data_IF_780109162293
#
_entry.id   IF_780109162293
#
_cell.length_a   1.000
_cell.length_b   1.000
_cell.length_c   1.000
_cell.angle_alpha   90.00
_cell.angle_beta   90.00
_cell.angle_gamma   90.00
#
_symmetry.space_group_name_H-M   'P 1'
#
loop_
_entity.id
_entity.type
_entity.pdbx_description
1 polymer ?
#
# COMPACT_ATOMS: atom_id res chain seq x y z
N UNK A 1 45.17 -111.62 -3.62
CA UNK A 1 45.61 -110.23 -2.84
C UNK A 1 46.10 -109.53 -4.13
N UNK A 2 45.71 -108.07 -4.52
CA UNK A 2 45.32 -106.78 -3.94
C UNK A 2 44.45 -105.85 -4.47
N UNK A 3 43.30 -105.86 -4.29
CA UNK A 3 43.18 -104.69 -4.13
C UNK A 3 42.31 -103.48 -5.67
N UNK A 4 41.19 -103.50 -5.47
CA UNK A 4 40.20 -102.53 -6.30
C UNK A 4 40.76 -101.00 -5.56
N UNK A 5 41.22 -100.00 -7.08
CA UNK A 5 41.12 -98.97 -6.63
C UNK A 5 39.90 -97.68 -7.13
N UNK A 6 39.77 -97.29 -6.10
CA UNK A 6 38.29 -96.38 -5.99
C UNK A 6 39.01 -94.81 -6.16
N UNK A 7 37.86 -94.49 -7.40
CA UNK A 7 38.52 -93.14 -7.91
C UNK A 7 37.55 -92.32 -6.84
N UNK A 8 38.00 -90.94 -6.56
CA UNK A 8 37.68 -90.12 -5.62
C UNK A 8 36.51 -89.31 -6.45
N UNK A 9 35.67 -89.42 -6.23
CA UNK A 9 34.22 -88.27 -6.45
C UNK A 9 34.39 -86.78 -5.67
N UNK A 10 34.79 -85.80 -7.07
CA UNK A 10 35.14 -84.66 -6.17
C UNK A 10 33.89 -84.23 -6.14
N UNK A 11 33.56 -83.95 -5.13
CA UNK A 11 32.36 -83.12 -4.74
C UNK A 11 32.77 -81.70 -3.99
N UNK A 12 32.03 -81.16 -5.25
CA UNK A 12 32.53 -79.31 -4.67
C UNK A 12 31.19 -78.74 -4.30
N UNK A 13 32.21 -77.99 -3.36
CA UNK A 13 31.20 -77.72 -1.97
C UNK A 13 30.75 -76.82 -2.67
N UNK A 14 29.03 -75.85 -2.37
CA UNK A 14 28.42 -75.36 -2.49
C UNK A 14 28.37 -73.61 -1.96
N UNK A 15 29.87 -73.23 -2.56
CA UNK A 15 30.03 -72.13 -1.76
C UNK A 15 30.27 -70.61 -2.21
N UNK A 16 30.10 -70.86 -3.94
CA UNK A 16 30.01 -70.02 -4.37
C UNK A 16 28.53 -69.01 -5.10
N UNK A 17 27.46 -69.61 -4.03
CA UNK A 17 26.28 -68.99 -4.39
C UNK A 17 26.17 -67.63 -3.85
N UNK A 18 26.96 -67.06 -2.73
CA UNK A 18 26.59 -66.53 -1.80
C UNK A 18 27.33 -65.08 -2.05
N UNK A 19 28.27 -64.72 -3.18
CA UNK A 19 29.27 -64.09 -3.92
C UNK A 19 28.27 -63.50 -5.17
N UNK A 20 27.32 -64.02 -5.97
CA UNK A 20 27.30 -63.40 -7.35
C UNK A 20 25.65 -62.58 -7.20
N UNK A 21 25.42 -62.36 -5.70
CA UNK A 21 24.70 -61.06 -5.53
C UNK A 21 25.08 -59.71 -5.34
N UNK A 22 26.11 -59.59 -5.00
CA UNK A 22 26.91 -58.20 -4.59
C UNK A 22 27.39 -57.85 -5.76
N UNK A 23 27.68 -58.94 -6.88
CA UNK A 23 27.61 -58.22 -8.26
C UNK A 23 26.68 -56.92 -8.39
N UNK A 24 25.22 -57.59 -8.32
CA UNK A 24 23.49 -57.31 -9.14
C UNK A 24 23.11 -56.08 -8.04
N UNK A 25 23.76 -55.93 -6.91
CA UNK A 25 23.28 -54.73 -5.90
C UNK A 25 24.47 -54.22 -6.72
N UNK A 26 25.27 -53.86 -6.71
CA UNK A 26 26.59 -52.85 -6.84
C UNK A 26 26.09 -52.01 -8.55
N UNK A 27 24.96 -53.11 -9.78
CA UNK A 27 24.86 -52.48 -10.42
C UNK A 27 23.55 -51.51 -10.37
N UNK A 28 22.56 -52.43 -9.32
CA UNK A 28 21.13 -51.58 -9.22
C UNK A 28 21.79 -49.89 -8.53
N UNK A 29 22.47 -50.07 -7.29
CA UNK A 29 22.61 -48.80 -6.93
C UNK A 29 23.27 -48.05 -7.77
N UNK A 30 24.18 -48.48 -8.27
CA UNK A 30 24.79 -47.30 -9.52
C UNK A 30 23.82 -46.89 -10.61
N UNK A 31 22.72 -47.57 -10.89
CA UNK A 31 21.37 -47.08 -11.98
C UNK A 31 20.54 -46.32 -10.83
N UNK A 32 20.58 -46.46 -9.67
CA UNK A 32 19.36 -45.50 -8.54
C UNK A 32 20.49 -44.54 -8.31
N UNK A 33 21.44 -44.28 -7.52
CA UNK A 33 22.61 -43.30 -7.72
C UNK A 33 22.28 -41.83 -9.59
N UNK A 34 22.11 -42.73 -10.36
CA UNK A 34 21.85 -42.00 -11.54
C UNK A 34 20.56 -41.27 -11.77
N UNK A 35 19.75 -41.85 -11.28
CA UNK A 35 17.87 -41.68 -11.64
C UNK A 35 18.24 -40.51 -10.08
N UNK A 36 18.40 -40.61 -9.19
CA UNK A 36 18.40 -39.71 -8.07
C UNK A 36 18.92 -38.26 -8.39
N UNK A 37 19.99 -38.68 -8.96
CA UNK A 37 20.81 -37.51 -9.83
C UNK A 37 20.39 -36.41 -10.63
N UNK A 38 19.19 -37.13 -10.97
CA UNK A 38 18.10 -36.95 -12.26
C UNK A 38 17.28 -36.42 -11.84
N UNK A 39 16.56 -36.58 -10.70
CA UNK A 39 15.68 -35.61 -10.05
C UNK A 39 16.01 -34.70 -9.27
N UNK A 40 17.43 -34.72 -8.52
CA UNK A 40 18.47 -33.49 -8.02
C UNK A 40 18.22 -32.35 -8.62
N UNK A 41 18.77 -33.23 -10.10
CA UNK A 41 19.05 -31.54 -10.99
C UNK A 41 17.43 -30.78 -11.28
N UNK A 42 16.71 -31.67 -11.77
CA UNK A 42 15.17 -31.31 -12.16
C UNK A 42 14.92 -30.48 -10.95
N UNK A 43 14.93 -31.14 -9.90
CA UNK A 43 14.51 -30.05 -8.38
C UNK A 43 15.33 -28.87 -8.60
N UNK A 44 16.78 -28.53 -8.39
CA UNK A 44 17.26 -27.42 -8.84
C UNK A 44 16.65 -26.60 -9.97
N UNK A 45 16.42 -27.09 -11.26
CA UNK A 45 16.35 -26.07 -12.03
C UNK A 45 14.60 -25.70 -11.81
N UNK A 46 13.74 -26.48 -11.62
CA UNK A 46 12.29 -26.01 -11.10
C UNK A 46 12.90 -24.88 -10.13
N UNK A 47 13.39 -25.35 -9.03
CA UNK A 47 13.51 -24.56 -7.58
C UNK A 47 14.10 -22.88 -8.25
N UNK A 48 14.94 -23.02 -9.31
CA UNK A 48 15.29 -21.67 -10.19
C UNK A 48 14.51 -20.95 -10.48
N UNK A 49 13.59 -21.37 -11.59
CA UNK A 49 12.28 -21.08 -12.01
C UNK A 49 11.49 -20.27 -11.25
N UNK A 50 10.83 -21.31 -10.44
CA UNK A 50 10.27 -20.39 -8.93
C UNK A 50 10.95 -19.80 -7.84
N UNK A 51 12.38 -19.34 -7.82
CA UNK A 51 12.57 -18.47 -6.86
C UNK A 51 13.05 -17.14 -7.77
N UNK A 52 13.20 -17.44 -9.52
CA UNK A 52 13.09 -16.13 -10.62
C UNK A 52 11.75 -16.01 -10.15
N UNK A 53 10.16 -16.37 -10.44
CA UNK A 53 9.16 -15.46 -10.23
C UNK A 53 8.93 -15.02 -9.49
N UNK A 54 9.46 -15.31 -8.08
CA UNK A 54 9.44 -14.47 -7.16
C UNK A 54 10.01 -13.45 -6.56
N UNK A 55 11.11 -13.42 -7.42
CA UNK A 55 11.54 -12.41 -7.55
C UNK A 55 10.80 -11.36 -8.54
N UNK A 56 10.27 -11.73 -10.11
CA UNK A 56 10.01 -10.93 -10.74
C UNK A 56 8.72 -10.28 -9.75
N UNK A 57 7.56 -11.45 -9.30
CA UNK A 57 6.64 -10.39 -8.62
C UNK A 57 6.75 -9.23 -7.56
N UNK A 58 7.93 -9.61 -6.76
CA UNK A 58 8.12 -8.33 -5.54
C UNK A 58 8.68 -7.31 -6.41
N UNK A 59 9.49 -7.59 -7.94
CA UNK A 59 9.76 -6.36 -8.45
C UNK A 59 8.25 -5.74 -9.45
N UNK A 60 7.24 -6.54 -9.72
CA UNK A 60 6.16 -6.15 -10.09
C UNK A 60 5.45 -5.38 -9.30
N UNK A 61 5.25 -5.61 -8.16
CA UNK A 61 4.50 -4.90 -7.09
C UNK A 61 4.94 -4.00 -6.22
N UNK A 62 6.57 -3.84 -6.31
CA UNK A 62 7.02 -2.94 -6.08
C UNK A 62 7.05 -1.56 -7.07
N UNK A 63 7.09 -2.03 -8.37
CA UNK A 63 7.04 -1.05 -9.43
C UNK A 63 5.34 -0.31 -9.54
N UNK A 64 4.83 -1.61 -9.27
CA UNK A 64 3.45 -0.96 -9.23
C UNK A 64 2.86 -0.16 -8.05
N UNK A 65 2.93 -0.72 -6.75
CA UNK A 65 2.96 0.49 -5.42
C UNK A 65 3.66 1.88 -6.04
N UNK A 66 4.94 1.92 -6.56
CA UNK A 66 5.76 3.13 -6.47
C UNK A 66 4.98 4.21 -7.82
N UNK A 67 4.70 3.31 -9.25
CA UNK A 67 4.01 4.38 -10.21
C UNK A 67 2.79 4.65 -9.69
N UNK A 68 2.12 3.65 -8.93
CA UNK A 68 0.77 4.65 -8.59
C UNK A 68 1.06 5.54 -7.42
N UNK A 69 1.94 5.85 -6.64
CA UNK A 69 2.26 6.81 -5.64
C UNK A 69 3.08 8.46 -6.40
N UNK A 70 3.42 7.70 -7.24
CA UNK A 70 3.82 9.11 -7.87
C UNK A 70 2.41 9.36 -9.07
N UNK A 71 1.78 8.39 -9.74
CA UNK A 71 0.72 8.72 -10.47
C UNK A 71 -0.71 9.54 -9.16
N UNK A 72 -0.76 9.10 -8.34
CA UNK A 72 -2.00 9.85 -7.07
C UNK A 72 -0.61 10.68 -6.66
N UNK A 73 0.47 11.27 -6.42
CA UNK A 73 1.03 12.44 -6.74
C UNK A 73 0.95 13.45 -7.64
N UNK A 74 -0.09 13.24 -8.72
CA UNK A 74 -0.48 14.13 -9.63
C UNK A 74 0.61 14.17 -10.43
N UNK A 75 1.68 13.08 -10.60
CA UNK A 75 2.44 13.28 -11.49
C UNK A 75 3.29 12.11 -11.92
N UNK A 76 2.98 10.76 -12.89
CA UNK A 76 3.35 9.53 -12.77
C UNK A 76 4.62 9.59 -13.19
N UNK A 77 5.32 10.67 -13.20
CA UNK A 77 6.78 10.67 -13.59
C UNK A 77 7.27 9.79 -15.05
N UNK A 78 8.83 9.40 -15.19
CA UNK A 78 8.66 8.40 -16.19
C UNK A 78 8.53 7.13 -15.75
N UNK A 79 7.03 6.56 -15.85
CA UNK A 79 6.76 5.15 -15.07
C UNK A 79 7.73 4.11 -15.63
N UNK A 80 7.63 4.49 -17.00
CA UNK A 80 8.79 3.26 -17.79
C UNK A 80 10.37 2.71 -17.02
N UNK A 81 10.72 4.01 -16.05
CA UNK A 81 12.08 4.05 -16.23
C UNK A 81 11.76 3.78 -14.40
N UNK A 82 10.62 3.91 -13.52
CA UNK A 82 10.23 3.14 -12.44
C UNK A 82 10.17 1.73 -12.47
N UNK A 83 9.23 1.61 -13.28
CA UNK A 83 9.49 0.40 -13.39
C UNK A 83 10.65 -0.91 -13.71
N UNK A 84 11.22 -0.32 -14.87
CA UNK A 84 12.20 -1.18 -14.91
C UNK A 84 13.53 -0.90 -13.59
N UNK A 85 13.60 0.41 -12.88
CA UNK A 85 14.32 0.43 -11.48
C UNK A 85 14.07 -1.03 -10.54
N UNK A 86 12.84 -0.98 -10.36
CA UNK A 86 12.24 -1.93 -9.10
C UNK A 86 12.31 -3.43 -9.69
N UNK A 87 11.81 -3.64 -10.76
CA UNK A 87 12.08 -4.85 -11.70
C UNK A 87 13.84 -5.64 -11.31
N UNK A 88 14.82 -4.44 -11.75
CA UNK A 88 16.06 -4.74 -12.06
C UNK A 88 16.57 -4.53 -10.19
N UNK A 89 16.28 -4.08 -9.45
CA UNK A 89 16.83 -4.27 -8.07
C UNK A 89 16.15 -5.37 -6.96
N UNK A 90 15.03 -6.03 -7.52
CA UNK A 90 14.46 -7.29 -6.84
C UNK A 90 15.06 -8.24 -7.88
N UNK A 91 15.93 -8.10 -8.67
CA UNK A 91 16.07 -9.60 -9.34
C UNK A 91 17.90 -9.53 -9.03
N UNK A 92 18.49 -10.32 -8.29
CA UNK A 92 19.82 -10.88 -8.01
C UNK A 92 20.82 -10.51 -9.04
N UNK A 93 20.15 -10.76 -10.06
CA UNK A 93 21.52 -10.19 -11.29
C UNK A 93 21.10 -9.05 -11.66
N UNK A 94 20.09 -7.97 -11.20
CA UNK A 94 20.16 -6.70 -11.84
C UNK A 94 19.70 -6.95 -13.47
N UNK A 95 19.32 -8.07 -13.90
CA UNK A 95 18.69 -8.04 -15.22
C UNK A 95 17.38 -8.20 -15.83
N UNK A 96 16.24 -7.87 -15.75
CA UNK A 96 15.02 -7.98 -15.92
C UNK A 96 14.32 -7.11 -16.53
N UNK A 97 13.10 -7.43 -17.31
CA UNK A 97 12.18 -6.47 -17.93
C UNK A 97 11.43 -5.90 -17.10
N UNK A 98 10.24 -4.67 -17.14
CA UNK A 98 9.71 -3.85 -16.70
C UNK A 98 8.99 -3.18 -18.23
N UNK A 99 7.23 -3.98 -18.46
CA UNK A 99 6.27 -2.99 -18.86
C UNK A 99 5.24 -2.74 -18.10
N UNK A 100 5.13 -1.55 -18.35
CA UNK A 100 4.21 -0.11 -17.26
C UNK A 100 2.96 -0.07 -19.22
N UNK A 101 1.78 -0.07 -18.42
CA UNK A 101 0.33 0.15 -19.23
C UNK A 101 -0.11 0.51 -17.96
N UNK A 102 -1.09 1.14 -18.83
CA UNK A 102 -2.60 1.83 -17.69
C UNK A 102 -4.15 1.56 -18.45
N UNK A 103 -4.58 0.61 -17.39
CA UNK A 103 -5.71 -0.26 -18.01
C UNK A 103 -7.16 0.57 -17.95
N UNK A 104 -6.79 1.31 -16.46
CA UNK A 104 -7.94 2.76 -16.47
C UNK A 104 -6.88 3.96 -16.16
N UNK A 105 -7.34 5.12 -16.01
CA UNK A 105 -7.31 6.84 -15.82
C UNK A 105 -6.31 6.55 -14.20
N UNK A 106 -6.74 5.57 -13.39
CA UNK A 106 -6.35 5.48 -11.72
C UNK A 106 -6.00 3.99 -11.73
N UNK A 107 -5.29 3.38 -12.58
CA UNK A 107 -4.59 1.52 -12.45
C UNK A 107 -3.51 1.85 -13.69
N UNK A 108 -2.62 1.39 -12.31
CA UNK A 108 -1.37 0.99 -13.79
C UNK A 108 -1.12 -0.61 -13.27
N UNK A 109 -0.80 -1.21 -14.69
CA UNK A 109 -0.39 -2.61 -14.18
C UNK A 109 1.27 -3.01 -14.83
N UNK A 110 2.10 -3.32 -14.54
CA UNK A 110 3.44 -3.53 -14.43
C UNK A 110 3.40 -5.20 -14.45
N UNK A 111 4.46 -5.45 -15.74
CA UNK A 111 4.60 -6.83 -16.22
C UNK A 111 5.94 -6.77 -16.40
N UNK A 112 6.81 -7.64 -15.63
CA UNK A 112 7.92 -8.10 -15.76
C UNK A 112 8.31 -9.35 -16.24
N UNK A 113 9.22 -9.31 -16.39
CA UNK A 113 9.66 -10.37 -17.39
C UNK A 113 12.04 -10.62 -16.88
N UNK A 114 12.01 -12.17 -16.82
CA UNK A 114 13.43 -12.62 -16.98
C UNK A 114 14.40 -11.91 -17.90
N UNK A 115 15.08 -11.81 -17.74
CA UNK A 115 16.15 -11.78 -19.16
C UNK A 115 17.45 -12.51 -18.88
N UNK A 116 18.28 -12.35 -19.82
CA UNK A 116 19.94 -13.40 -19.46
C UNK A 116 20.49 -12.00 -19.96
N UNK A 117 21.74 -12.47 -19.56
CA UNK A 117 22.83 -11.07 -19.70
C UNK A 117 22.84 -10.66 -21.34
N UNK A 118 22.59 -11.39 -22.30
CA UNK A 118 22.34 -10.92 -23.44
C UNK A 118 20.89 -10.07 -23.70
N UNK A 119 20.52 -9.87 -22.56
CA UNK A 119 19.28 -9.18 -22.80
C UNK A 119 18.17 -9.48 -23.40
N UNK A 120 17.49 -10.93 -23.48
CA UNK A 120 16.70 -11.60 -24.32
C UNK A 120 15.94 -12.01 -22.94
N UNK A 121 14.85 -11.99 -23.49
CA UNK A 121 13.52 -12.34 -22.14
C UNK A 121 13.81 -14.09 -22.23
N UNK A 122 14.39 -14.67 -21.41
CA UNK A 122 14.89 -15.94 -20.70
C UNK A 122 15.13 -16.19 -20.09
N UNK A 123 14.67 -16.91 -18.53
CA UNK A 123 15.63 -17.65 -17.64
C UNK A 123 16.52 -18.70 -18.34
N UNK A 124 18.03 -19.25 -18.47
CA UNK A 124 19.15 -19.92 -18.69
C UNK A 124 18.20 -20.84 -17.76
N UNK A 125 18.49 -22.09 -18.10
CA UNK A 125 18.14 -23.60 -17.40
C UNK A 125 20.04 -24.39 -16.86
N UNK A 126 20.17 -24.73 -15.78
CA UNK A 126 21.15 -25.87 -16.20
C UNK A 126 21.71 -26.48 -16.21
N UNK A 127 20.29 -27.95 -15.48
CA UNK A 127 20.74 -29.09 -16.06
C UNK A 127 19.72 -29.69 -17.09
N UNK A 128 18.65 -29.38 -17.43
CA UNK A 128 17.81 -29.25 -18.37
C UNK A 128 17.78 -28.78 -19.51
N UNK A 129 19.34 -28.00 -19.98
CA UNK A 129 20.20 -27.93 -21.31
C UNK A 129 20.52 -29.26 -21.73
N UNK A 130 20.53 -30.27 -20.64
CA UNK A 130 21.08 -32.01 -21.21
C UNK A 130 19.83 -32.51 -22.11
N UNK A 131 18.51 -31.99 -21.82
CA UNK A 131 17.57 -32.66 -22.25
C UNK A 131 16.81 -32.11 -23.33
N UNK A 132 17.78 -31.02 -24.05
CA UNK A 132 17.12 -29.71 -24.69
C UNK A 132 16.17 -28.27 -24.53
N UNK A 133 16.17 -28.56 -23.30
CA UNK A 133 15.68 -27.34 -22.59
C UNK A 133 16.69 -26.35 -22.16
N UNK A 134 16.73 -25.57 -23.13
CA UNK A 134 18.30 -24.42 -22.79
C UNK A 134 17.34 -23.57 -22.26
N UNK A 135 16.31 -23.38 -22.23
CA UNK A 135 15.81 -21.55 -21.39
C UNK A 135 14.31 -21.75 -20.47
N UNK A 136 13.52 -20.93 -20.03
CA UNK A 136 12.49 -21.10 -19.66
C UNK A 136 11.98 -19.22 -19.54
N UNK A 137 10.92 -19.14 -20.46
CA UNK A 137 10.14 -17.53 -20.30
C UNK A 137 9.21 -17.70 -18.84
N UNK A 138 9.65 -16.87 -18.12
CA UNK A 138 9.37 -17.08 -16.89
C UNK A 138 9.24 -14.84 -16.85
N UNK A 139 7.75 -15.13 -16.22
CA UNK A 139 7.07 -13.59 -16.08
C UNK A 139 6.03 -13.41 -14.90
N UNK A 140 6.36 -12.07 -13.90
CA UNK A 140 5.26 -12.21 -13.26
C UNK A 140 4.29 -10.65 -13.94
N UNK A 141 3.29 -9.99 -12.94
CA UNK A 141 2.56 -8.97 -13.59
C UNK A 141 2.21 -8.59 -11.77
N UNK A 142 1.62 -7.39 -11.73
CA UNK A 142 1.07 -6.93 -10.54
C UNK A 142 0.08 -5.34 -11.27
N UNK A 143 -0.71 -5.27 -10.39
CA UNK A 143 -1.67 -4.46 -10.93
C UNK A 143 -1.66 -3.30 -9.41
N UNK A 144 -1.94 -2.07 -9.56
CA UNK A 144 -1.92 -1.01 -8.34
C UNK A 144 -3.19 0.35 -9.07
N UNK A 145 -3.83 0.53 -7.82
CA UNK A 145 -4.62 1.62 -8.27
C UNK A 145 -4.56 2.31 -7.32
N UNK A 146 -5.22 3.96 -7.76
CA UNK A 146 -4.97 4.99 -6.86
C UNK A 146 -6.27 5.61 -6.79
N UNK A 147 -6.62 6.24 -5.67
CA UNK A 147 -7.78 7.13 -5.66
C UNK A 147 -8.02 7.91 -3.93
N UNK A 148 -9.55 8.30 -4.44
CA UNK A 148 -9.55 9.37 -3.01
C UNK A 148 -10.16 8.30 -2.33
N UNK A 149 -9.99 8.10 -0.67
CA UNK A 149 -10.45 7.37 0.03
C UNK A 149 -11.53 7.46 0.50
N UNK A 150 -12.39 6.33 0.45
CA UNK A 150 -14.40 5.80 0.77
C UNK A 150 -14.01 5.86 2.27
N UNK A 151 -13.52 5.56 2.89
CA UNK A 151 -13.14 5.29 4.72
C UNK A 151 -11.86 5.32 5.16
N UNK A 152 -11.16 5.74 6.45
CA UNK A 152 -10.24 6.16 6.56
C UNK A 152 -10.66 6.77 8.24
N UNK A 153 -9.18 5.75 9.00
CA UNK A 153 -9.49 6.17 10.52
C UNK A 153 -8.62 6.90 11.12
N UNK A 154 -9.26 8.10 11.70
CA UNK A 154 -9.25 9.52 11.73
C UNK A 154 -9.21 10.01 12.69
N UNK A 155 -8.80 11.44 12.95
CA UNK A 155 -9.45 12.34 14.19
C UNK A 155 -10.57 12.30 14.06
N UNK A 156 -11.31 12.38 15.01
CA UNK A 156 -13.06 12.19 15.28
C UNK A 156 -13.47 14.02 15.00
N UNK A 157 -13.04 14.77 14.11
CA UNK A 157 -13.47 16.23 13.93
C UNK A 157 -13.08 16.34 12.27
N UNK A 158 -14.64 17.16 12.17
CA UNK A 158 -14.55 17.38 10.26
C UNK A 158 -14.58 19.16 10.44
N UNK A 159 -14.48 19.12 8.50
CA UNK A 159 -14.51 20.61 8.22
C UNK A 159 -15.33 20.57 7.06
N UNK A 160 -15.62 21.86 7.08
CA UNK A 160 -16.73 22.22 5.93
C UNK A 160 -16.10 22.02 4.45
N UNK A 161 -16.43 21.91 3.39
CA UNK A 161 -15.98 21.47 2.37
C UNK A 161 -15.39 23.45 1.92
N UNK A 162 -16.51 23.94 2.24
CA UNK A 162 -16.79 25.19 1.80
C UNK A 162 -15.80 25.89 1.97
N UNK A 163 -14.94 25.94 3.42
CA UNK A 163 -13.90 26.30 3.93
C UNK A 163 -12.39 25.82 3.44
N UNK A 164 -12.53 24.75 2.77
CA UNK A 164 -11.62 23.68 2.51
C UNK A 164 -10.86 24.44 1.08
N UNK A 165 -12.25 24.48 0.09
CA UNK A 165 -12.06 25.13 -0.98
C UNK A 165 -11.49 26.63 -1.27
N UNK A 166 -11.82 27.52 -0.05
CA UNK A 166 -11.27 28.69 0.46
C UNK A 166 -9.80 28.67 0.26
N UNK A 167 -9.15 28.39 1.02
CA UNK A 167 -7.35 27.47 1.06
C UNK A 167 -6.86 27.15 -0.33
N UNK A 168 -7.53 26.68 -1.60
CA UNK A 168 -7.53 26.07 -2.73
C UNK A 168 -6.82 27.94 -3.12
N UNK A 169 -5.90 27.23 -4.30
CA UNK A 169 -5.31 28.28 -5.10
C UNK A 169 -6.58 28.19 -6.33
N UNK A 170 -6.48 29.11 -6.95
CA UNK A 170 -7.58 29.27 -8.18
C UNK A 170 -7.57 28.31 -9.64
N UNK A 171 -6.11 27.85 -9.61
CA UNK A 171 -5.94 26.86 -10.45
C UNK A 171 -6.51 25.58 -9.66
N UNK A 172 -5.55 25.06 -8.63
CA UNK A 172 -6.59 23.45 -7.48
C UNK A 172 -8.21 24.02 -7.54
N UNK A 173 -8.83 24.68 -7.35
CA UNK A 173 -10.18 25.29 -7.44
C UNK A 173 -10.95 24.90 -8.94
N UNK A 174 -10.32 25.24 -9.54
CA UNK A 174 -10.89 24.80 -10.82
C UNK A 174 -10.70 23.84 -11.39
N UNK A 175 -9.42 23.02 -11.20
CA UNK A 175 -9.21 21.45 -11.65
C UNK A 175 -10.65 20.76 -10.42
N UNK A 176 -10.40 20.77 -9.48
CA UNK A 176 -11.23 20.14 -8.32
C UNK A 176 -12.79 20.33 -8.80
N UNK A 177 -13.10 21.61 -9.26
CA UNK A 177 -14.51 21.70 -9.75
C UNK A 177 -15.14 20.85 -10.81
N UNK A 178 -13.83 20.75 -11.95
CA UNK A 178 -14.09 20.15 -13.52
C UNK A 178 -13.27 18.54 -13.47
N UNK A 179 -12.67 18.19 -12.74
CA UNK A 179 -12.59 16.67 -13.10
C UNK A 179 -12.59 16.53 -11.78
N UNK A 180 -12.98 16.58 -10.24
CA UNK A 180 -13.11 16.22 -9.32
C UNK A 180 -11.58 16.19 -8.37
N UNK A 181 -10.80 16.58 -9.06
CA UNK A 181 -9.08 16.36 -8.71
C UNK A 181 -8.73 17.61 -8.75
N UNK A 182 -7.00 17.76 -8.21
CA UNK A 182 -6.37 18.70 -8.26
C UNK A 182 -4.92 18.01 -8.56
N UNK A 183 -3.99 18.84 -8.90
CA UNK A 183 -2.70 18.40 -9.14
C UNK A 183 -1.84 19.39 -8.12
N UNK A 184 -0.55 18.92 -7.87
CA UNK A 184 -0.31 20.17 -7.22
C UNK A 184 0.04 20.56 -5.67
N UNK A 185 1.25 20.52 -5.01
CA UNK A 185 1.11 20.61 -3.41
C UNK A 185 0.07 21.58 -2.97
N UNK A 186 -1.40 21.74 -2.40
CA UNK A 186 -1.28 22.87 -1.42
C UNK A 186 -0.46 23.87 -0.91
N UNK A 187 -0.38 25.21 -0.45
CA UNK A 187 0.26 25.96 -0.37
C UNK A 187 0.34 25.59 0.72
N UNK A 188 1.69 25.36 1.76
CA UNK A 188 1.09 25.75 3.42
C UNK A 188 1.66 26.98 4.01
N UNK A 189 -0.21 27.22 3.97
CA UNK A 189 -0.69 28.67 4.41
C UNK A 189 -1.16 28.41 5.21
N UNK A 190 -0.43 28.68 6.86
CA UNK A 190 -0.47 28.17 8.29
C UNK A 190 -1.85 28.78 8.32
N UNK A 191 -2.73 28.41 8.72
CA UNK A 191 -4.43 28.85 8.70
C UNK A 191 -4.65 28.08 10.36
N UNK A 192 -5.77 29.00 11.03
CA UNK A 192 -6.61 28.58 12.09
C UNK A 192 -8.13 27.94 11.65
N UNK A 193 -8.23 27.21 12.05
CA UNK A 193 -9.68 25.91 12.14
C UNK A 193 -10.60 26.37 13.23
N UNK A 194 -10.82 27.68 13.44
CA UNK A 194 -11.77 27.83 14.59
C UNK A 194 -13.23 27.17 14.42
N UNK A 195 -13.48 26.48 15.60
CA UNK A 195 -14.98 25.91 15.99
C UNK A 195 -15.64 26.42 16.54
N UNK A 196 -14.91 27.62 17.68
CA UNK A 196 -16.09 27.86 19.17
C UNK A 196 -17.16 29.00 18.70
N UNK A 197 -17.39 29.27 19.36
CA UNK A 197 -18.52 29.82 18.95
C UNK A 197 -18.50 31.43 18.32
N UNK A 198 -17.69 31.87 18.52
CA UNK A 198 -17.26 33.42 18.24
C UNK A 198 -15.84 32.79 16.74
N UNK A 199 -15.91 32.05 16.71
CA UNK A 199 -15.26 31.41 14.75
C UNK A 199 -16.09 32.67 13.86
N UNK A 200 -14.60 33.14 12.96
CA UNK A 200 -15.40 33.88 11.86
C UNK A 200 -15.50 33.60 10.76
N UNK A 201 -16.88 33.60 10.34
CA UNK A 201 -17.40 32.86 9.26
C UNK A 201 -16.68 33.54 7.71
N UNK A 202 -15.81 32.48 7.20
CA UNK A 202 -15.59 32.58 6.24
C UNK A 202 -16.27 33.23 4.79
N UNK A 203 -15.89 34.45 4.23
CA UNK A 203 -16.34 34.81 3.01
C UNK A 203 -16.89 33.68 1.85
N UNK A 204 -18.50 33.66 1.52
CA UNK A 204 -19.04 33.10 1.04
C UNK A 204 -19.32 31.52 1.63
N UNK A 205 -18.85 31.37 2.67
CA UNK A 205 -19.47 30.21 3.33
C UNK A 205 -20.84 30.12 3.94
N UNK A 206 -21.14 29.36 4.87
CA UNK A 206 -22.74 29.57 5.13
C UNK A 206 -21.87 30.02 6.79
N UNK A 207 -23.19 30.38 7.98
CA UNK A 207 -22.86 31.00 9.28
C UNK A 207 -22.17 29.69 9.96
N UNK A 208 -21.21 30.55 10.32
CA UNK A 208 -20.78 29.25 11.36
C UNK A 208 -19.68 28.36 10.88
N UNK A 209 -19.19 28.44 9.23
CA UNK A 209 -18.78 27.58 8.41
C UNK A 209 -20.18 26.68 8.41
N UNK A 210 -20.84 26.50 8.59
CA UNK A 210 -21.85 25.79 7.95
C UNK A 210 -21.93 24.38 9.02
N UNK A 211 -20.83 25.06 10.49
CA UNK A 211 -21.69 23.90 11.73
C UNK A 211 -22.73 24.03 11.84
N UNK A 212 -23.60 23.23 12.53
CA UNK A 212 -24.71 23.40 13.28
C UNK A 212 -24.70 24.06 15.28
N UNK A 213 -25.49 24.69 15.32
CA UNK A 213 -25.55 25.15 16.85
C UNK A 213 -24.72 24.01 17.84
N UNK A 214 -23.53 24.43 18.43
CA UNK A 214 -23.27 22.99 19.07
C UNK A 214 -22.53 22.15 19.02
N UNK A 215 -22.56 21.87 17.49
CA UNK A 215 -21.91 20.74 16.63
C UNK A 215 -20.35 21.67 16.43
N UNK A 216 -19.57 21.02 17.18
CA UNK A 216 -18.18 21.62 16.87
C UNK A 216 -17.52 20.87 16.10
N UNK A 217 -17.58 20.03 15.19
CA UNK A 217 -17.24 19.46 14.16
C UNK A 217 -16.96 18.33 14.44
N UNK A 218 -17.06 17.57 15.90
CA UNK A 218 -16.55 16.60 16.79
C UNK A 218 -17.51 15.54 16.26
N UNK A 219 -17.19 14.23 15.65
CA UNK A 219 -17.89 13.19 15.67
C UNK A 219 -18.07 12.29 16.59
N UNK A 220 -18.96 11.01 16.92
CA UNK A 220 -19.31 10.62 17.51
C UNK A 220 -17.40 9.17 17.47
N UNK A 221 -16.89 8.96 18.71
CA UNK A 221 -15.97 7.93 18.34
C UNK A 221 -16.60 6.59 18.60
N UNK A 222 -15.79 5.65 17.89
CA UNK A 222 -16.14 4.25 17.68
C UNK A 222 -15.23 3.10 18.62
N UNK A 223 -13.99 3.52 18.42
CA UNK A 223 -13.04 2.93 19.26
C UNK A 223 -11.57 3.77 19.69
N UNK A 224 -11.27 4.28 20.88
CA UNK A 224 -10.74 5.12 21.14
C UNK A 224 -10.57 6.47 20.75
N UNK A 225 -9.64 6.90 20.35
CA UNK A 225 -9.51 8.79 19.41
C UNK A 225 -9.39 8.91 18.55
N UNK A 226 -10.10 7.84 17.43
CA UNK A 226 -10.18 7.24 16.48
C UNK A 226 -11.56 6.90 15.62
N UNK A 227 -12.07 7.55 14.51
CA UNK A 227 -13.50 7.11 14.44
C UNK A 227 -12.95 6.25 12.68
N UNK A 228 -14.21 5.72 12.73
CA UNK A 228 -13.91 4.60 11.56
C UNK A 228 -15.18 5.29 10.46
N UNK A 229 -14.30 6.30 9.45
CA UNK A 229 -15.58 6.95 9.10
C UNK A 229 -16.05 6.74 7.15
N UNK A 230 -16.83 6.36 7.36
CA UNK A 230 -17.41 5.83 5.62
C UNK A 230 -18.41 7.20 5.20
N UNK A 231 -17.92 7.49 3.89
CA UNK A 231 -18.58 8.24 3.48
C UNK A 231 -19.95 8.80 3.29
N UNK A 232 -20.53 7.22 2.61
CA UNK A 232 -21.74 6.84 2.19
C UNK A 232 -22.84 6.94 3.97
N UNK A 233 -22.04 7.39 4.98
CA UNK A 233 -23.24 7.17 6.22
C UNK A 233 -23.22 8.96 6.70
N UNK A 234 -24.47 8.85 6.77
CA UNK A 234 -24.26 10.14 7.96
C UNK A 234 -23.68 10.42 9.42
N UNK A 235 -22.72 10.23 9.28
CA UNK A 235 -21.92 10.76 10.98
C UNK A 235 -22.32 11.32 12.22
N UNK A 236 -22.49 10.88 13.26
CA UNK A 236 -23.18 11.43 14.99
C UNK A 236 -22.56 12.56 14.88
N UNK A 237 -22.45 13.85 15.16
CA UNK A 237 -21.63 14.94 15.88
C UNK A 237 -21.23 14.49 17.75
N UNK A 238 -20.35 14.79 17.80
CA UNK A 238 -20.34 15.05 19.62
C UNK A 238 -20.20 16.46 19.92
N UNK A 239 -21.69 16.84 20.82
CA UNK A 239 -21.26 18.16 21.13
C UNK A 239 -20.21 18.40 22.16
N UNK A 240 -20.19 19.53 22.18
CA UNK A 240 -18.92 20.58 23.05
C UNK A 240 -17.92 20.54 22.47
N UNK A 241 -16.82 21.71 23.38
CA UNK A 241 -15.84 22.15 23.09
C UNK A 241 -14.76 21.52 23.47
N UNK A 242 -14.88 20.65 24.11
CA UNK A 242 -13.71 19.80 24.77
C UNK A 242 -13.23 18.92 23.77
N UNK A 243 -11.77 18.73 24.03
CA UNK A 243 -11.07 17.64 23.14
C UNK A 243 -11.88 16.26 23.74
N UNK A 244 -11.86 15.17 23.01
CA UNK A 244 -12.34 13.85 23.32
C UNK A 244 -11.60 13.10 24.37
N UNK A 245 -12.37 12.96 25.17
CA UNK A 245 -11.68 12.44 26.53
C UNK A 245 -10.37 11.45 26.55
N UNK A 246 -9.57 11.14 26.71
CA UNK A 246 -8.41 9.96 26.96
C UNK A 246 -7.60 9.88 25.64
N UNK A 247 -7.68 10.77 24.88
CA UNK A 247 -6.92 11.40 23.39
C UNK A 247 -5.97 12.15 23.91
N UNK A 248 -5.10 12.43 24.35
CA UNK A 248 -4.22 13.48 24.78
C UNK A 248 -2.71 13.04 24.45
N UNK A 249 -2.63 11.78 23.83
CA UNK A 249 -1.37 11.05 23.87
C UNK A 249 -1.80 10.98 22.12
N UNK A 250 -2.75 11.28 21.05
CA UNK A 250 -2.88 11.22 20.17
C UNK A 250 -2.25 12.49 19.69
N UNK A 251 -2.13 14.04 20.39
CA UNK A 251 -2.04 15.16 19.99
C UNK A 251 -0.66 14.97 19.55
N UNK A 252 0.31 14.21 20.40
CA UNK A 252 1.57 14.62 20.07
C UNK A 252 1.82 14.29 18.49
N UNK A 253 1.02 12.98 18.06
CA UNK A 253 0.76 12.34 16.94
C UNK A 253 0.68 12.92 15.96
N UNK A 254 -0.94 13.61 16.22
CA UNK A 254 -1.40 14.59 14.98
C UNK A 254 -0.16 15.78 14.54
N UNK A 255 0.74 16.11 15.45
CA UNK A 255 2.18 17.26 15.11
C UNK A 255 2.96 16.45 14.65
N UNK A 256 3.03 15.26 14.20
CA UNK A 256 4.27 14.63 13.96
C UNK A 256 4.24 14.59 12.03
N UNK A 257 3.13 14.12 11.97
CA UNK A 257 2.44 13.23 10.55
C UNK A 257 0.85 14.14 10.22
N UNK A 258 0.87 14.26 8.50
CA UNK A 258 -0.12 14.54 8.25
C UNK A 258 -1.13 13.73 8.57
N UNK A 259 -2.55 14.36 8.61
CA UNK A 259 -3.54 13.47 9.61
C UNK A 259 -4.74 13.99 8.16
N UNK A 260 -5.62 12.29 7.41
CA UNK A 260 -6.53 12.65 7.31
C UNK A 260 -7.81 13.88 8.07
N UNK A 261 -8.43 14.11 7.39
CA UNK A 261 -9.54 15.07 7.96
C UNK A 261 -10.83 14.66 7.15
N UNK A 262 -12.18 14.43 7.51
CA UNK A 262 -13.20 14.01 6.75
C UNK A 262 -13.85 15.36 6.45
N UNK A 263 -14.30 15.70 5.60
CA UNK A 263 -14.54 16.78 4.84
C UNK A 263 -16.74 16.64 4.65
N UNK A 264 -17.26 17.65 5.54
CA UNK A 264 -18.85 17.57 4.98
C UNK A 264 -19.17 18.84 3.78
N UNK A 265 -20.19 18.58 3.74
CA UNK A 265 -21.23 19.50 2.75
C UNK A 265 -22.31 20.20 3.11
N UNK A 266 -23.16 19.32 4.34
CA UNK A 266 -24.34 19.36 4.92
C UNK A 266 -24.20 18.96 6.45
N UNK A 267 -24.80 19.73 7.48
CA UNK A 267 -24.83 19.77 8.98
C UNK A 267 -26.57 19.65 9.17
N UNK A 268 -27.33 18.69 9.52
CA UNK A 268 -28.60 18.80 9.91
C UNK A 268 -28.75 18.45 11.78
N UNK A 269 -29.73 19.56 12.35
CA UNK A 269 -29.97 18.76 13.35
C UNK A 269 -29.17 19.30 14.26
N UNK A 270 -29.43 19.70 15.79
CA UNK A 270 -28.33 20.49 16.51
C UNK A 270 -27.62 19.81 17.85
N UNK A 271 -26.96 19.85 18.86
CA UNK A 271 -25.81 19.21 19.54
C UNK A 271 -25.83 17.97 19.79
N UNK A 272 -26.23 17.02 19.83
CA UNK A 272 -26.07 15.72 20.14
C UNK A 272 -26.06 15.18 19.06
N UNK A 273 -27.72 15.51 18.60
CA UNK A 273 -28.14 15.22 17.33
C UNK A 273 -27.56 16.07 15.46
N UNK A 274 -26.47 16.77 15.95
CA UNK A 274 -25.85 16.93 14.52
C UNK A 274 -25.43 16.13 13.89
N UNK A 275 -25.88 15.54 12.61
CA UNK A 275 -25.11 14.84 12.02
C UNK A 275 -24.44 15.73 10.65
N UNK A 276 -23.86 15.23 10.01
CA UNK A 276 -22.48 15.50 9.04
C UNK A 276 -22.72 14.61 7.94
N UNK A 277 -22.95 15.08 6.60
CA UNK A 277 -22.97 14.16 5.06
C UNK A 277 -21.72 14.60 4.48
N UNK A 278 -20.67 13.59 4.70
CA UNK A 278 -19.49 14.05 4.52
C UNK A 278 -19.09 13.58 3.03
N UNK A 279 -18.23 14.24 2.32
CA UNK A 279 -17.91 14.46 1.15
C UNK A 279 -16.49 13.58 0.15
N UNK A 280 -15.58 13.48 1.35
CA UNK A 280 -14.08 12.90 1.35
C UNK A 280 -13.42 13.42 2.19
N UNK A 281 -12.07 13.59 2.20
CA UNK A 281 -11.22 13.32 3.30
C UNK A 281 -10.05 14.01 2.72
N UNK A 282 -9.44 15.33 3.01
CA UNK A 282 -8.36 16.07 2.97
C UNK A 282 -7.44 15.55 3.97
N UNK A 283 -6.16 16.00 3.37
CA UNK A 283 -5.17 15.92 4.42
C UNK A 283 -4.33 17.36 5.39
N UNK A 284 -4.32 17.29 6.81
CA UNK A 284 -3.79 18.47 7.13
C UNK A 284 -3.01 17.95 8.03
N UNK A 285 -1.78 18.70 8.04
CA UNK A 285 -0.70 18.94 9.06
C UNK A 285 -0.94 19.60 9.80
N UNK A 286 -1.44 19.07 11.20
CA UNK A 286 -1.36 19.81 12.59
C UNK A 286 -0.20 20.46 12.92
N UNK A 287 0.20 21.85 13.05
CA UNK A 287 1.20 22.49 13.73
C UNK A 287 0.95 23.03 14.97
N UNK A 288 0.20 23.39 16.23
CA UNK A 288 -0.78 23.98 16.69
C UNK A 288 -2.01 23.50 17.25
N UNK A 289 -2.82 23.56 18.22
CA UNK A 289 -3.83 23.73 18.65
C UNK A 289 -4.48 24.21 19.89
N UNK A 290 -5.55 24.32 20.37
CA UNK A 290 -5.89 25.04 21.81
C UNK A 290 -7.71 24.35 21.79
N UNK A 291 -7.61 23.74 22.55
CA UNK A 291 -9.05 23.00 22.82
C UNK A 291 -9.30 23.23 24.07
N UNK A 292 -10.44 22.92 24.43
CA UNK A 292 -10.87 23.31 26.13
C UNK A 292 -10.53 22.03 26.87
N UNK A 293 -9.99 22.31 28.40
CA UNK A 293 -9.67 21.54 29.39
C UNK A 293 -8.62 20.49 28.70
N UNK A 294 -7.56 20.85 27.55
CA UNK A 294 -6.54 20.10 27.18
C UNK A 294 -4.92 21.42 27.20
N UNK A 295 -4.18 21.18 26.81
CA UNK A 295 -2.78 21.87 27.10
C UNK A 295 -3.27 22.62 25.47
N UNK A 296 -2.65 23.79 25.02
CA UNK A 296 -2.52 24.65 23.98
C UNK A 296 -1.03 24.71 23.22
N UNK A 297 -1.08 24.22 22.30
CA UNK A 297 0.64 24.46 21.31
C UNK A 297 0.42 25.42 20.24
N UNK A 298 0.78 26.36 20.50
CA UNK A 298 0.79 27.80 18.96
C UNK A 298 1.75 27.49 18.41
N UNK A 299 1.08 27.69 16.90
CA UNK A 299 2.04 28.39 16.04
C UNK A 299 2.11 30.11 16.19
N UNK A 300 3.08 30.17 15.91
CA UNK A 300 3.43 31.50 15.58
C UNK A 300 3.42 31.79 13.95
N UNK A 301 3.13 31.26 13.18
CA UNK A 301 2.93 31.13 11.69
C UNK A 301 1.35 31.48 11.27
N UNK A 302 0.97 30.86 12.30
CA UNK A 302 -1.11 30.92 11.82
C UNK A 302 -1.44 31.64 12.50
N UNK A 303 -2.68 32.16 12.30
CA UNK A 303 -3.23 33.08 12.99
C UNK A 303 -3.56 33.16 14.48
N UNK A 304 -3.53 33.75 15.47
CA UNK A 304 -3.26 33.67 16.70
C UNK A 304 -4.43 33.32 16.87
N UNK A 305 -4.33 32.46 18.30
CA UNK A 305 -5.59 31.52 18.55
C UNK A 305 -5.52 31.98 20.24
N UNK A 306 -5.77 33.09 20.72
CA UNK A 306 -5.78 33.81 22.25
C UNK A 306 -7.14 34.04 23.04
N UNK A 307 -7.08 34.12 24.24
CA UNK A 307 -8.30 33.93 25.11
C UNK A 307 -9.04 32.63 24.68
N UNK A 308 -10.60 32.78 24.46
CA UNK A 308 -11.56 32.07 24.09
C UNK A 308 -11.57 31.34 23.19
N UNK A 309 -10.60 31.50 22.31
CA UNK A 309 -10.31 30.89 20.82
C UNK A 309 -10.39 29.42 20.82
N UNK A 310 -10.91 28.60 20.31
CA UNK A 310 -10.75 27.07 20.37
C UNK A 310 -10.84 26.37 18.98
N UNK A 311 -9.62 26.17 18.45
CA UNK A 311 -9.45 25.61 16.88
C UNK A 311 -8.44 24.50 17.13
N UNK A 312 -7.61 24.43 15.97
CA UNK A 312 -6.75 23.69 15.22
C UNK A 312 -5.39 24.29 14.21
N UNK A 313 -4.36 24.59 14.36
CA UNK A 313 -3.15 25.47 13.63
C UNK A 313 -2.74 24.78 12.76
N UNK A 314 -2.41 24.95 11.54
CA UNK A 314 -2.05 23.62 10.27
C UNK A 314 -2.23 24.42 9.02
N UNK A 315 -1.76 23.64 8.39
CA UNK A 315 -2.29 24.11 6.75
C UNK A 315 -2.83 22.74 6.00
N UNK A 316 -3.63 22.69 4.64
CA UNK A 316 -3.59 21.66 4.30
C UNK A 316 -2.45 20.86 3.32
N UNK A 317 -2.29 19.92 3.56
CA UNK A 317 -1.00 18.87 2.70
C UNK A 317 -1.87 17.96 1.47
N UNK A 318 -0.86 17.69 1.22
CA UNK A 318 -1.42 16.33 0.28
C UNK A 318 -0.74 15.09 1.12
N UNK A 319 -1.87 13.77 0.65
CA UNK A 319 -1.31 12.82 1.74
C UNK A 319 -1.88 11.82 0.91
N UNK A 320 -0.52 10.70 0.71
CA UNK A 320 -0.45 9.94 -0.31
C UNK A 320 -0.02 8.48 0.80
N UNK A 321 -0.81 7.79 1.02
CA UNK A 321 -1.26 6.41 1.87
C UNK A 321 -1.05 5.23 1.30
N UNK A 322 -0.02 4.43 1.08
CA UNK A 322 0.05 2.84 0.84
C UNK A 322 -0.91 1.88 2.07
N UNK A 323 -1.62 2.79 3.32
CA UNK A 323 -2.07 1.87 4.01
C UNK A 323 -2.65 0.59 3.78
N UNK A 324 -3.14 -0.80 4.22
CA UNK A 324 -3.94 -1.66 3.60
C UNK A 324 -5.36 -1.33 4.61
N UNK A 325 -6.19 -1.64 3.66
CA UNK A 325 -7.85 -1.59 4.35
C UNK A 325 -8.74 -0.39 4.03
N UNK A 326 -8.17 0.29 3.55
CA UNK A 326 -8.71 1.56 2.75
C UNK A 326 -9.04 1.63 1.63
N UNK A 327 -10.60 1.53 1.53
CA UNK A 327 -10.53 1.30 0.45
C UNK A 327 -10.76 2.74 -1.17
N UNK A 328 -10.54 2.49 -2.51
CA UNK A 328 -10.35 3.62 -3.15
C UNK A 328 -11.66 3.42 -4.40
N UNK A 329 -12.65 3.60 -4.14
CA UNK A 329 -13.75 4.23 -4.83
C UNK A 329 -13.73 4.96 -6.10
N UNK A 330 -13.88 4.61 -7.00
CA UNK A 330 -14.20 5.43 -8.56
C UNK A 330 -15.11 6.99 -8.92
N UNK A 331 -15.25 7.97 -8.37
CA UNK A 331 -16.35 9.11 -8.98
C UNK A 331 -16.26 9.64 -7.55
N UNK A 332 -15.65 9.71 -6.30
CA UNK A 332 -15.21 10.45 -5.52
C UNK A 332 -14.31 11.65 -5.60
N UNK A 333 -14.90 13.10 -5.02
CA UNK A 333 -13.87 13.45 -5.41
C UNK A 333 -12.65 13.95 -4.64
N UNK A 334 -11.32 13.88 -5.09
CA UNK A 334 -10.47 13.97 -4.46
C UNK A 334 -9.93 15.17 -3.90
N UNK A 335 -10.14 15.44 -2.64
CA UNK A 335 -9.45 16.60 -1.66
C UNK A 335 -8.18 16.36 -1.40
N UNK A 336 -6.73 16.33 -2.33
CA UNK A 336 -5.73 15.84 -1.61
C UNK A 336 -5.23 14.78 -0.70
N UNK A 337 -5.74 13.70 -0.54
CA UNK A 337 -5.86 12.57 0.11
C UNK A 337 -6.10 11.17 -0.73
N UNK A 338 -4.96 10.54 -0.98
CA UNK A 338 -4.86 9.25 -2.09
C UNK A 338 -4.65 8.31 -1.46
N UNK A 339 -5.39 6.90 -1.52
CA UNK A 339 -4.81 6.28 -1.32
C UNK A 339 -4.24 4.75 -2.49
N UNK A 340 -3.17 4.36 -2.11
CA UNK A 340 -2.46 3.19 -3.36
C UNK A 340 -2.92 2.34 -2.69
N UNK A 341 -3.37 0.89 -3.73
CA UNK A 341 -3.78 -0.55 -3.26
C UNK A 341 -3.29 -1.74 -4.09
N UNK A 342 -2.55 -2.71 -3.93
CA UNK A 342 -2.64 -3.79 -4.77
C UNK A 342 -3.74 -4.31 -5.30
N UNK A 343 -4.06 -4.57 -6.49
CA UNK A 343 -5.15 -5.10 -7.41
C UNK A 343 -5.13 -6.60 -7.83
N UNK A 344 -4.16 -6.96 -8.46
CA UNK A 344 -3.76 -7.88 -8.85
C UNK A 344 -2.21 -8.34 -8.28
#
# INVERSE_FOLDING_TARGET
MRWLVRAPRDIRSPEDAVDSERGASTVIVAVLMVVLLGFAALAVDVGAIYAEKAQLQNGADAAALAIATDCAGGNCGSSTSTGNQFANANANDNTSGAVVTFPAATTVRVATNARDTAGQNSLSLFFAQTMGFDTANVTASAEASWGAPSSATTLPWTVSECVFKKYLSPAQLASLNSTGSFSGDPIPTHLLLRYDTNAPTVPGCAAQNGYQPGGFGWLVTTSGCSTNIDIDMAVQGQPGNSFPNGCTAALSKIMDEPVLIPLFKTAAGNGSNAKYTLVGFAAFQVTGYKFSGSGAVLDSLAPSCTGNCRGLQGFFSRFVSLEEGMQVTGGIPNYGASVVVLTE
#
